data_IF_111508249589
#
_entry.id   IF_111508249589
#
_cell.length_a   1.000
_cell.length_b   1.000
_cell.length_c   1.000
_cell.angle_alpha   90.00
_cell.angle_beta   90.00
_cell.angle_gamma   90.00
#
_symmetry.space_group_name_H-M   'P 1'
#
loop_
_entity.id
_entity.type
_entity.pdbx_description
1 polymer ?
#
# COMPACT_ATOMS: atom_id res chain seq x y z
N UNK A 1 -13.35 -25.14 21.40
CA UNK A 1 -14.04 -23.48 21.45
C UNK A 1 -13.11 -23.19 20.41
N UNK A 2 -14.29 -22.35 19.31
CA UNK A 2 -13.61 -21.68 18.03
C UNK A 2 -13.36 -20.62 18.23
N UNK A 3 -12.20 -19.84 18.01
CA UNK A 3 -11.85 -18.45 18.23
C UNK A 3 -12.76 -17.41 17.26
N UNK A 4 -13.49 -16.73 17.83
CA UNK A 4 -14.32 -15.84 17.09
C UNK A 4 -13.55 -14.78 15.63
N UNK A 5 -13.39 -14.26 14.98
CA UNK A 5 -13.61 -13.97 13.51
C UNK A 5 -13.07 -11.95 14.24
N UNK A 6 -12.49 -11.81 13.62
CA UNK A 6 -12.16 -10.14 13.50
C UNK A 6 -12.75 -9.51 12.30
N UNK A 7 -13.90 -8.59 12.40
CA UNK A 7 -14.63 -8.02 11.08
C UNK A 7 -14.43 -6.71 11.53
N UNK A 8 -13.65 -5.86 10.61
CA UNK A 8 -13.91 -4.62 10.47
C UNK A 8 -14.17 -3.72 9.24
N UNK A 9 -14.87 -2.58 9.58
CA UNK A 9 -15.69 -1.72 8.11
C UNK A 9 -14.27 -0.83 8.52
N UNK A 10 -13.72 -0.74 7.07
CA UNK A 10 -12.86 0.18 6.59
C UNK A 10 -12.78 1.55 7.31
N UNK A 11 -13.67 1.88 6.50
CA UNK A 11 -14.46 3.57 6.71
C UNK A 11 -14.69 3.75 8.48
N UNK A 12 -15.36 2.68 9.18
CA UNK A 12 -15.05 3.11 10.25
C UNK A 12 -13.78 2.75 11.46
N UNK A 13 -13.21 1.65 11.44
CA UNK A 13 -12.54 0.71 12.16
C UNK A 13 -10.91 0.83 11.84
N UNK A 14 -10.42 1.76 10.27
CA UNK A 14 -9.87 2.02 10.26
C UNK A 14 -8.81 3.38 10.53
N UNK A 15 -7.75 3.43 10.67
CA UNK A 15 -7.32 4.71 10.73
C UNK A 15 -7.09 4.98 9.23
N UNK A 16 -6.81 6.50 8.68
CA UNK A 16 -6.76 6.55 7.53
C UNK A 16 -7.14 8.68 7.18
N UNK A 17 -6.51 8.66 6.02
CA UNK A 17 -6.97 9.96 5.56
C UNK A 17 -7.92 9.87 4.22
N UNK A 18 -7.56 11.23 3.60
CA UNK A 18 -9.03 11.03 2.28
C UNK A 18 -8.50 9.77 1.05
N UNK A 19 -7.70 9.54 1.12
CA UNK A 19 -6.91 8.79 0.23
C UNK A 19 -6.53 7.25 0.52
N UNK A 20 -6.34 6.47 1.73
CA UNK A 20 -5.98 5.51 2.08
C UNK A 20 -7.02 5.38 3.13
N UNK A 21 -7.39 3.95 3.66
CA UNK A 21 -7.12 3.53 5.05
C UNK A 21 -6.69 2.10 5.15
N UNK A 22 -5.62 2.41 6.49
CA UNK A 22 -4.92 1.19 6.72
C UNK A 22 -4.99 0.55 7.90
N UNK A 23 -4.92 -0.81 7.35
CA UNK A 23 -5.18 -2.18 8.28
C UNK A 23 -3.70 -2.30 9.27
N UNK A 24 -3.45 -1.98 10.32
CA UNK A 24 -2.16 -2.90 10.88
C UNK A 24 -2.33 -4.32 11.41
N UNK A 25 -1.55 -4.69 11.51
CA UNK A 25 -1.84 -6.30 11.94
C UNK A 25 -1.78 -6.29 13.38
N UNK A 26 -0.99 -5.43 14.32
CA UNK A 26 -0.43 -5.81 15.52
C UNK A 26 -2.31 -4.93 16.29
N UNK A 27 -2.49 -3.63 15.73
CA UNK A 27 -3.49 -2.48 16.16
C UNK A 27 -4.90 -3.09 15.95
N UNK A 28 -5.32 -3.83 14.77
CA UNK A 28 -6.38 -4.06 14.42
C UNK A 28 -6.47 -5.83 14.07
N UNK A 29 -5.57 -6.29 13.87
CA UNK A 29 -5.98 -7.75 13.50
C UNK A 29 -5.62 -8.78 14.44
N UNK A 30 -5.03 -8.57 15.68
CA UNK A 30 -5.12 -9.33 16.97
C UNK A 30 -3.22 -10.04 16.77
N UNK A 31 -2.48 -9.01 16.07
CA UNK A 31 -1.06 -9.26 16.07
C UNK A 31 -1.21 -10.50 14.68
N UNK A 32 -2.08 -10.41 13.52
CA UNK A 32 -1.52 -10.85 12.59
C UNK A 32 -0.17 -10.70 11.56
N UNK A 33 0.65 -11.60 11.29
CA UNK A 33 1.86 -10.71 10.34
C UNK A 33 1.45 -10.36 8.83
N UNK A 34 0.65 -9.46 8.75
CA UNK A 34 0.34 -8.51 7.65
C UNK A 34 -0.13 -7.08 8.25
N UNK A 35 -0.28 -6.53 7.01
CA UNK A 35 -0.61 -4.87 7.42
C UNK A 35 -0.86 -4.23 5.76
N UNK A 36 -1.54 -3.75 5.87
CA UNK A 36 -1.95 -2.70 3.85
C UNK A 36 -2.82 -1.80 4.10
N UNK A 37 -2.33 -1.19 3.21
CA UNK A 37 -3.33 0.29 2.63
C UNK A 37 -4.62 -0.34 1.87
N UNK A 38 -5.89 0.00 1.67
CA UNK A 38 -6.93 0.20 0.79
C UNK A 38 -6.29 1.64 0.06
N UNK A 39 -5.84 1.71 -0.80
CA UNK A 39 -5.90 2.97 -1.77
C UNK A 39 -6.90 3.26 -2.27
N UNK A 40 -7.23 4.27 -2.61
CA UNK A 40 -8.64 5.23 -3.21
C UNK A 40 -8.14 6.51 -3.90
N UNK A 41 -6.84 6.22 -4.72
CA UNK A 41 -5.70 7.29 -4.67
C UNK A 41 -6.52 7.95 -6.20
N UNK A 42 -6.72 9.58 -6.31
CA UNK A 42 -6.87 10.46 -7.27
C UNK A 42 -6.13 10.82 -8.25
N UNK A 43 -6.51 10.75 -9.34
CA UNK A 43 -5.36 11.03 -10.68
C UNK A 43 -4.24 12.34 -10.53
N UNK A 44 -3.08 11.94 -10.41
CA UNK A 44 -2.19 12.56 -10.24
C UNK A 44 -1.30 12.90 -8.68
N UNK A 45 -1.92 11.84 -7.67
CA UNK A 45 -1.88 11.84 -6.60
C UNK A 45 -0.76 10.28 -6.47
N UNK A 46 -0.40 10.23 -5.20
CA UNK A 46 0.37 9.31 -4.99
C UNK A 46 1.48 9.27 -3.81
N UNK A 47 2.45 8.65 -3.61
CA UNK A 47 3.31 8.51 -2.20
C UNK A 47 4.73 9.01 -3.07
N UNK A 48 5.33 10.06 -1.95
CA UNK A 48 6.94 10.18 -2.28
C UNK A 48 8.02 9.10 -1.93
N UNK A 49 8.91 9.25 -2.47
CA UNK A 49 9.93 7.93 -2.34
C UNK A 49 10.31 7.50 -0.56
N UNK A 50 10.28 6.23 -0.64
CA UNK A 50 10.45 5.45 0.58
C UNK A 50 10.68 4.17 0.24
N UNK A 51 11.48 3.82 1.37
CA UNK A 51 12.19 2.18 1.48
C UNK A 51 11.04 1.06 2.61
N UNK A 52 11.41 0.14 2.98
CA UNK A 52 11.36 -1.20 3.72
C UNK A 52 12.12 -2.16 3.67
N UNK A 53 12.23 -2.63 4.96
CA UNK A 53 13.08 -3.40 5.21
C UNK A 53 12.84 -5.01 4.79
N UNK A 54 11.48 -5.06 4.31
CA UNK A 54 10.80 -6.26 3.43
C UNK A 54 10.05 -5.88 2.26
N UNK A 55 10.05 -6.95 1.55
CA UNK A 55 9.41 -7.34 0.16
C UNK A 55 7.40 -6.07 0.26
N UNK A 56 7.57 -5.10 -0.62
CA UNK A 56 6.09 -4.83 -0.41
C UNK A 56 4.97 -5.52 -1.92
N UNK A 57 4.11 -5.76 -1.41
CA UNK A 57 2.99 -6.14 -2.93
C UNK A 57 1.40 -5.13 -3.18
N UNK A 58 2.08 -4.47 -4.56
CA UNK A 58 0.89 -3.66 -4.38
C UNK A 58 -0.27 -4.51 -5.60
N UNK A 59 -1.35 -4.62 -5.13
CA UNK A 59 -2.35 -5.33 -5.52
C UNK A 59 -3.58 -4.49 -6.34
N UNK A 60 -3.37 -4.29 -7.87
CA UNK A 60 -4.10 -3.02 -8.28
C UNK A 60 -5.10 -3.78 -8.43
N UNK A 61 -6.58 -3.12 -8.93
CA UNK A 61 -7.36 -3.56 -8.80
C UNK A 61 -8.58 -2.82 -10.01
N UNK A 62 -8.15 -1.57 -9.94
CA UNK A 62 -8.80 -0.47 -11.12
C UNK A 62 -7.91 0.67 -11.39
N UNK A 63 -7.61 0.94 -12.46
CA UNK A 63 -6.90 2.38 -12.68
C UNK A 63 -5.85 2.21 -13.03
N UNK A 64 -4.62 2.86 -13.06
CA UNK A 64 -3.01 2.93 -13.83
C UNK A 64 -1.94 3.96 -13.06
N UNK A 65 -1.46 3.07 -12.36
CA UNK A 65 -0.20 3.70 -11.80
C UNK A 65 1.46 3.37 -12.61
N UNK A 66 1.99 4.78 -11.93
CA UNK A 66 3.51 4.55 -12.51
C UNK A 66 4.46 4.30 -10.97
N UNK A 67 4.88 3.73 -11.23
CA UNK A 67 5.96 3.54 -9.79
C UNK A 67 7.45 3.72 -10.49
N UNK A 68 8.00 4.08 -9.74
CA UNK A 68 9.77 4.30 -9.25
C UNK A 68 10.61 3.55 -8.78
N UNK A 69 10.87 2.32 -8.76
CA UNK A 69 11.58 1.32 -7.98
C UNK A 69 13.12 1.47 -8.36
N UNK A 70 13.92 1.75 -7.36
CA UNK A 70 15.55 2.19 -7.56
C UNK A 70 15.11 3.26 -8.85
N UNK A 71 16.15 2.98 -9.63
CA UNK A 71 16.28 3.70 -11.25
C UNK A 71 15.29 3.15 -12.66
N UNK A 72 14.36 2.35 -11.79
CA UNK A 72 13.69 2.13 -13.39
C UNK A 72 11.96 2.78 -12.66
N UNK A 73 11.46 2.92 -14.10
CA UNK A 73 10.17 3.34 -14.02
C UNK A 73 9.51 2.35 -15.03
N UNK A 74 8.21 2.43 -14.17
CA UNK A 74 7.25 0.70 -14.28
C UNK A 74 5.64 1.51 -14.44
N UNK A 75 4.89 0.80 -15.13
CA UNK A 75 3.88 1.22 -15.61
C UNK A 75 2.80 0.07 -15.00
N UNK A 76 1.92 0.19 -14.15
CA UNK A 76 1.02 -1.24 -13.86
C UNK A 76 -0.48 -0.49 -14.18
N UNK A 77 -1.21 -1.34 -14.32
CA UNK A 77 -2.97 -1.35 -14.26
C UNK A 77 -3.37 -2.22 -13.65
N UNK A 78 -4.82 -1.98 -13.37
CA UNK A 78 -5.97 -3.03 -13.08
C UNK A 78 -5.83 -4.52 -13.66
N UNK A 79 -5.71 -5.80 -12.55
CA UNK A 79 -5.33 -6.98 -12.63
C UNK A 79 -3.78 -7.23 -12.50
N UNK A 80 -3.51 -6.32 -12.62
CA UNK A 80 -1.71 -6.59 -12.21
C UNK A 80 -1.01 -6.34 -10.92
N UNK A 81 0.24 -7.18 -10.47
CA UNK A 81 0.66 -6.93 -9.39
C UNK A 81 2.33 -6.65 -8.91
N UNK A 82 2.21 -5.62 -8.52
CA UNK A 82 3.88 -5.52 -8.35
C UNK A 82 4.46 -5.73 -7.16
N UNK A 83 5.58 -5.83 -7.35
CA UNK A 83 6.13 -6.70 -6.11
C UNK A 83 7.48 -5.45 -5.97
N UNK A 84 7.57 -4.85 -4.88
CA UNK A 84 8.66 -4.46 -4.58
C UNK A 84 9.94 -4.80 -3.80
N UNK A 85 10.91 -5.25 -3.83
CA UNK A 85 11.76 -5.37 -3.42
C UNK A 85 11.88 -5.49 -2.27
N UNK A 86 12.87 -5.85 -1.24
CA UNK A 86 12.98 -5.52 0.24
C UNK A 86 14.62 -4.31 -0.15
N UNK A 87 14.30 -3.02 0.76
CA UNK A 87 15.32 -1.93 0.85
C UNK A 87 15.38 -1.10 -0.64
N UNK A 88 14.50 -1.20 -1.41
CA UNK A 88 14.53 -0.52 -2.50
C UNK A 88 13.61 0.77 -2.45
N UNK A 89 13.79 1.59 -3.23
CA UNK A 89 13.74 2.72 -3.06
C UNK A 89 12.68 2.97 -3.61
N UNK A 90 11.08 3.35 -3.13
CA UNK A 90 9.96 3.19 -4.21
C UNK A 90 8.89 4.44 -4.22
N UNK A 91 8.15 4.69 -4.96
CA UNK A 91 7.31 5.88 -4.49
C UNK A 91 6.15 5.17 -6.10
N UNK A 92 5.06 5.80 -5.67
CA UNK A 92 3.78 5.70 -7.16
C UNK A 92 2.95 6.82 -7.39
N UNK A 93 2.81 7.17 -8.51
CA UNK A 93 1.40 8.39 -8.77
C UNK A 93 0.76 7.60 -9.66
N UNK A 94 -0.69 7.86 -9.50
CA UNK A 94 -1.91 7.66 -10.27
C UNK A 94 -2.06 8.37 -11.70
N UNK A 95 -1.13 7.75 -12.41
CA UNK A 95 -1.05 8.34 -13.95
C UNK A 95 -1.98 8.09 -15.00
N UNK A 96 -3.05 7.83 -14.18
CA UNK A 96 -4.84 7.16 -15.07
C UNK A 96 -5.86 8.39 -14.97
N UNK A 97 -6.53 8.36 -15.51
CA UNK A 97 -7.82 10.05 -15.38
C UNK A 97 -8.65 8.94 -14.39
N UNK A 98 -8.83 7.51 -13.95
CA UNK A 98 -9.75 7.31 -13.01
C UNK A 98 -8.67 7.19 -11.46
N UNK A 99 -9.87 6.92 -10.62
CA UNK A 99 -9.47 6.76 -9.16
C UNK A 99 -8.37 5.49 -9.09
N UNK A 100 -7.43 4.96 -9.02
CA UNK A 100 -6.26 4.36 -8.59
C UNK A 100 -6.78 3.53 -7.61
N UNK A 101 -7.27 1.94 -7.42
CA UNK A 101 -7.82 1.30 -6.76
C UNK A 101 -7.01 0.06 -6.41
N UNK A 102 -6.41 0.64 -5.73
CA UNK A 102 -5.14 -0.61 -5.22
C UNK A 102 -4.38 -0.73 -3.12
N UNK A 103 -4.54 -2.07 -3.33
CA UNK A 103 -4.23 -2.34 -1.77
C UNK A 103 -2.78 -2.84 -1.60
N UNK A 104 -1.92 -2.00 -1.02
CA UNK A 104 -0.39 -2.36 -0.49
C UNK A 104 -0.29 -2.85 0.53
N UNK A 105 0.56 -4.26 0.45
CA UNK A 105 0.77 -5.10 1.63
C UNK A 105 1.63 -5.45 2.04
N UNK A 106 2.28 -4.81 3.21
CA UNK A 106 3.44 -5.19 4.19
C UNK A 106 3.85 -6.50 4.64
N UNK A 107 4.57 -7.84 4.72
CA UNK A 107 4.11 -8.84 5.32
C UNK A 107 4.53 -9.12 6.84
N UNK A 108 4.33 -8.01 7.45
CA UNK A 108 4.72 -7.46 9.05
C UNK A 108 3.18 -6.96 9.76
N UNK A 109 3.53 -6.96 11.34
CA UNK A 109 2.42 -6.73 11.80
C UNK A 109 2.27 -5.12 12.11
N UNK A 110 3.35 -4.73 12.04
CA UNK A 110 3.64 -3.77 12.38
C UNK A 110 4.75 -2.95 11.11
N UNK A 111 4.35 -1.99 10.25
CA UNK A 111 4.86 -1.61 9.19
C UNK A 111 6.03 -0.90 9.87
N UNK A 112 7.21 -0.79 8.94
CA UNK A 112 8.84 0.08 9.03
C UNK A 112 9.27 0.97 7.70
N UNK A 113 8.66 2.05 7.73
CA UNK A 113 9.07 2.92 6.70
C UNK A 113 10.02 3.67 6.56
N UNK A 114 11.12 3.80 5.58
CA UNK A 114 12.05 5.06 5.91
C UNK A 114 11.20 5.75 4.99
N UNK A 115 11.66 7.02 5.40
CA UNK A 115 11.45 8.04 3.84
C UNK A 115 12.61 8.88 3.37
N UNK A 116 12.66 9.36 2.21
CA UNK A 116 13.61 9.43 1.72
C UNK A 116 13.58 11.00 1.19
N UNK A 117 14.03 11.60 1.50
CA UNK A 117 14.66 13.47 1.27
C UNK A 117 15.05 13.17 -0.15
N UNK A 118 13.88 13.74 -0.62
CA UNK A 118 14.69 14.47 -2.23
C UNK A 118 15.01 15.91 -2.61
N UNK A 119 16.67 15.54 -2.53
CA UNK A 119 17.55 16.77 -3.15
C UNK A 119 17.41 18.14 -4.01
#
# INVERSE_FOLDING_TARGET
MTPAPIVLTAATDLAGGTTAERFDGAANGGGVAVSFFLNHTPPGRGTGPHRHPYAEVFAIRDGEATFVVGGATIAARGGQVVVVPAGATHAFTNSGERTLEMTSIHPVAEMVTEWIEEA
#
